data_IF_293073498131
#
_entry.id   IF_293073498131
#
_cell.length_a   1.000
_cell.length_b   1.000
_cell.length_c   1.000
_cell.angle_alpha   90.00
_cell.angle_beta   90.00
_cell.angle_gamma   90.00
#
_symmetry.space_group_name_H-M   'P 1'
#
loop_
_entity.id
_entity.type
_entity.pdbx_description
1 polymer ?
#
# COMPACT_ATOMS: atom_id res chain seq x y z
N UNK A 1 -2.56 0.40 5.25
CA UNK A 1 -1.39 1.29 5.27
C UNK A 1 0.11 0.74 4.77
N UNK A 2 0.40 0.87 4.05
CA UNK A 2 1.95 0.51 3.96
C UNK A 2 2.21 1.45 4.38
N UNK A 3 3.11 1.88 5.17
CA UNK A 3 4.14 2.78 5.71
C UNK A 3 5.46 1.40 6.12
N UNK A 4 6.56 1.99 5.34
CA UNK A 4 8.02 1.13 5.70
C UNK A 4 8.06 1.43 6.86
N UNK A 5 8.02 0.95 8.22
CA UNK A 5 8.51 1.37 9.33
C UNK A 5 10.09 0.72 9.55
N UNK A 6 10.59 2.20 9.19
CA UNK A 6 12.21 2.10 9.57
C UNK A 6 12.43 2.03 10.58
N UNK A 7 13.27 1.27 11.53
CA UNK A 7 13.94 0.72 12.70
C UNK A 7 14.73 2.20 13.23
N UNK A 8 14.57 2.67 14.29
CA UNK A 8 14.78 4.01 14.48
C UNK A 8 14.57 5.37 14.18
N UNK A 9 13.24 5.55 13.60
CA UNK A 9 12.83 6.71 13.07
C UNK A 9 12.17 7.03 14.05
N UNK A 10 12.50 8.36 14.03
CA UNK A 10 11.63 9.50 14.85
C UNK A 10 11.31 10.84 14.73
N UNK A 11 10.20 11.18 15.75
CA UNK A 11 9.42 12.62 15.01
C UNK A 11 9.62 14.07 15.59
N UNK A 12 9.62 15.02 15.07
CA UNK A 12 10.08 15.96 15.93
C UNK A 12 8.76 16.87 15.11
N UNK A 13 8.06 17.20 16.23
CA UNK A 13 7.32 18.15 16.33
C UNK A 13 7.82 19.68 17.12
N UNK A 14 7.12 20.61 15.63
CA UNK A 14 7.86 21.77 15.85
C UNK A 14 6.48 23.20 15.12
N UNK A 15 6.12 23.55 16.22
CA UNK A 15 4.88 24.48 15.85
C UNK A 15 3.43 23.35 14.98
N UNK A 16 2.91 23.79 14.15
CA UNK A 16 2.39 22.77 13.14
C UNK A 16 2.79 21.69 12.28
N UNK A 17 4.29 21.55 12.64
CA UNK A 17 5.03 20.73 11.50
C UNK A 17 5.53 19.43 12.38
N UNK A 18 5.39 18.32 11.61
CA UNK A 18 5.91 17.06 11.75
C UNK A 18 7.22 16.59 10.80
N UNK A 19 7.93 16.01 11.58
CA UNK A 19 9.35 15.76 10.75
C UNK A 19 10.02 14.76 10.98
N UNK A 20 9.85 13.60 10.15
CA UNK A 20 10.19 12.27 10.20
C UNK A 20 11.63 12.14 9.98
N UNK A 21 12.30 11.59 10.79
CA UNK A 21 13.72 11.54 10.85
C UNK A 21 14.55 10.11 11.18
N UNK A 22 15.45 10.11 10.70
CA UNK A 22 16.56 8.67 11.49
C UNK A 22 17.87 9.73 11.51
N UNK A 23 18.79 8.97 12.62
CA UNK A 23 20.22 9.17 12.82
C UNK A 23 21.10 7.90 13.55
N UNK A 24 21.89 8.37 12.86
CA UNK A 24 22.76 6.83 12.66
C UNK A 24 24.05 7.10 13.86
N UNK A 25 24.56 8.27 14.65
CA UNK A 25 25.58 8.70 14.70
C UNK A 25 26.38 9.87 14.59
N UNK A 26 25.96 9.97 12.84
CA UNK A 26 26.84 10.63 12.02
C UNK A 26 25.59 12.18 11.14
N UNK A 27 25.39 11.62 10.73
CA UNK A 27 24.06 12.28 10.11
C UNK A 27 22.59 12.24 10.26
N UNK A 28 22.08 13.05 9.82
CA UNK A 28 20.51 13.36 9.69
C UNK A 28 19.72 13.47 8.65
N UNK A 29 18.99 11.80 7.95
CA UNK A 29 18.44 11.69 7.64
C UNK A 29 16.85 12.41 7.76
N UNK A 30 16.11 13.23 6.80
CA UNK A 30 14.57 13.46 7.09
C UNK A 30 14.23 13.16 5.86
N UNK A 31 13.36 11.84 6.03
CA UNK A 31 12.23 11.47 5.52
C UNK A 31 11.02 11.90 4.77
N UNK A 32 10.48 12.82 5.65
CA UNK A 32 9.42 13.14 5.05
C UNK A 32 9.42 14.73 6.39
N UNK A 33 8.40 16.15 5.64
CA UNK A 33 7.97 16.96 6.60
C UNK A 33 6.31 17.22 6.54
N UNK A 34 5.53 17.38 7.37
CA UNK A 34 4.22 17.24 7.07
C UNK A 34 3.71 18.15 7.80
N UNK A 35 2.79 18.97 7.86
CA UNK A 35 1.81 19.48 8.05
C UNK A 35 0.78 18.87 9.06
N UNK A 36 0.74 19.10 10.63
CA UNK A 36 0.10 18.47 11.41
C UNK A 36 -1.27 18.41 11.07
N UNK A 37 -2.44 19.40 10.51
CA UNK A 37 -3.05 19.43 10.07
C UNK A 37 -3.58 18.70 8.49
N UNK A 38 -2.82 18.21 8.00
CA UNK A 38 -2.81 17.14 6.39
C UNK A 38 -4.00 15.95 7.41
N UNK A 39 -4.94 16.06 6.87
CA UNK A 39 -6.09 14.51 6.57
C UNK A 39 -5.29 14.23 5.18
N UNK A 40 -4.73 12.75 5.41
CA UNK A 40 -4.43 12.25 5.41
C UNK A 40 -5.41 11.19 4.11
N UNK A 41 -5.72 12.15 3.00
CA UNK A 41 -6.71 11.66 2.06
C UNK A 41 -6.01 10.15 2.21
N UNK A 42 -6.24 8.84 2.30
CA UNK A 42 -6.19 7.46 1.78
C UNK A 42 -6.68 7.48 0.77
N UNK A 43 -6.14 7.16 -0.33
CA UNK A 43 -7.15 7.08 -1.96
C UNK A 43 -8.07 5.67 -1.67
N UNK A 44 -9.22 6.08 -1.78
CA UNK A 44 -10.32 5.14 -2.21
C UNK A 44 -9.73 3.84 -2.94
N UNK A 45 -8.61 2.83 -2.79
CA UNK A 45 -8.60 2.15 -3.85
C UNK A 45 -9.66 0.92 -3.80
N UNK A 46 -10.37 1.27 -4.83
CA UNK A 46 -11.61 -0.13 -4.99
C UNK A 46 -10.50 -1.35 -5.76
N UNK A 47 -10.54 -2.01 -4.96
CA UNK A 47 -9.72 -3.23 -5.04
C UNK A 47 -11.10 -4.67 -5.70
N UNK A 48 -11.86 -4.37 -5.98
CA UNK A 48 -13.20 -5.19 -6.24
C UNK A 48 -13.28 -5.23 -7.60
N UNK A 49 -12.82 -4.32 -8.87
CA UNK A 49 -13.51 -4.70 -10.31
C UNK A 49 -12.45 -5.78 -11.14
N UNK A 50 -11.65 -6.36 -10.41
CA UNK A 50 -10.60 -7.06 -11.65
C UNK A 50 -10.62 -8.80 -11.51
N UNK A 51 -11.76 -9.51 -10.51
CA UNK A 51 -12.03 -10.55 -10.66
C UNK A 51 -12.98 -11.45 -11.02
N UNK A 52 -13.56 -11.08 -12.29
CA UNK A 52 -14.29 -11.97 -13.18
C UNK A 52 -14.03 -11.52 -14.59
N UNK A 53 -12.97 -12.32 -15.43
CA UNK A 53 -12.62 -12.91 -16.55
C UNK A 53 -12.68 -14.37 -16.94
N UNK A 54 -13.80 -15.37 -16.53
CA UNK A 54 -14.35 -15.96 -17.16
C UNK A 54 -12.85 -17.23 -17.39
N UNK A 55 -12.75 -18.48 -16.48
CA UNK A 55 -11.66 -19.74 -17.01
C UNK A 55 -13.01 -20.19 -17.75
N UNK A 56 -13.69 -20.34 -18.62
CA UNK A 56 -14.56 -20.87 -19.52
C UNK A 56 -13.97 -21.69 -20.85
N UNK A 57 -12.62 -21.97 -20.66
CA UNK A 57 -12.57 -23.05 -22.19
C UNK A 57 -11.41 -23.74 -21.83
N UNK A 58 -12.31 -25.09 -21.48
CA UNK A 58 -11.60 -26.45 -22.16
C UNK A 58 -12.07 -27.67 -22.04
N UNK A 59 -12.32 -28.50 -23.07
CA UNK A 59 -12.78 -29.67 -23.54
C UNK A 59 -14.36 -30.67 -23.82
N UNK A 60 -14.58 -30.33 -25.28
CA UNK A 60 -15.86 -30.85 -25.55
C UNK A 60 -15.34 -31.71 -25.91
N UNK A 61 -15.23 -32.95 -25.63
CA UNK A 61 -14.29 -34.63 -26.25
C UNK A 61 -15.16 -35.26 -25.26
N UNK A 62 -16.62 -36.09 -25.58
CA UNK A 62 -16.64 -37.67 -25.52
C UNK A 62 -17.91 -37.88 -26.33
N UNK A 63 -17.79 -39.57 -26.51
CA UNK A 63 -18.25 -40.01 -27.87
C UNK A 63 -19.94 -40.32 -27.40
N UNK A 64 -20.38 -41.66 -28.11
CA UNK A 64 -21.66 -41.91 -28.24
C UNK A 64 -22.70 -42.38 -27.39
N UNK A 65 -24.12 -41.86 -26.93
CA UNK A 65 -24.61 -42.39 -26.27
C UNK A 65 -25.15 -44.17 -26.71
N UNK A 66 -25.30 -44.59 -25.38
CA UNK A 66 -25.80 -46.18 -26.15
C UNK A 66 -27.14 -46.35 -25.11
N UNK A 67 -28.31 -47.09 -25.97
CA UNK A 67 -29.34 -46.85 -25.51
C UNK A 67 -29.65 -48.53 -24.22
#
# INVERSE_FOLDING_TARGET
>A
MHGLQIAGNRTLVTGDYLLDYSYDGQQIEVTSIRHGRMVVQTPDIDLEEDLENENDQDNEIDGPKPR
#
